data_IF_587530896714
#
_entry.id   IF_587530896714
#
_cell.length_a   1.000
_cell.length_b   1.000
_cell.length_c   1.000
_cell.angle_alpha   90.00
_cell.angle_beta   90.00
_cell.angle_gamma   90.00
#
_symmetry.space_group_name_H-M   'P 1'
#
loop_
_entity.id
_entity.type
_entity.pdbx_description
1 polymer ?
#
# COMPACT_ATOMS: atom_id res chain seq x y z
N UNK A 1 36.14 -6.49 26.60
CA UNK A 1 35.34 -5.90 27.38
C UNK A 1 33.91 -5.47 27.28
N UNK A 2 33.03 -6.09 26.46
CA UNK A 2 31.51 -5.27 25.74
C UNK A 2 30.95 -5.08 26.68
N UNK A 3 31.30 -3.68 26.72
CA UNK A 3 29.48 -3.10 27.68
C UNK A 3 28.46 -3.27 26.84
N UNK A 4 28.04 -4.09 27.74
CA UNK A 4 26.33 -4.30 27.81
C UNK A 4 25.68 -2.82 27.91
N UNK A 5 25.11 -2.94 26.56
CA UNK A 5 24.14 -1.50 27.08
C UNK A 5 22.80 -1.81 27.00
N UNK A 6 21.88 -1.25 28.42
CA UNK A 6 21.04 -1.97 28.52
C UNK A 6 19.74 -1.58 27.80
N UNK A 7 18.58 -3.41 28.01
CA UNK A 7 17.63 -3.05 27.10
C UNK A 7 16.59 -1.65 28.19
N UNK A 8 15.84 -1.04 27.55
CA UNK A 8 14.28 -0.44 27.95
C UNK A 8 13.46 -1.24 27.54
N UNK A 9 12.86 -2.46 27.80
CA UNK A 9 11.90 -2.71 27.86
C UNK A 9 10.51 -2.07 27.15
N UNK A 10 10.55 -1.20 28.00
CA UNK A 10 9.33 -0.35 28.31
C UNK A 10 8.88 0.77 26.89
N UNK A 11 9.80 0.71 26.31
CA UNK A 11 9.93 1.59 25.08
C UNK A 11 9.26 0.66 23.94
N UNK A 12 9.25 -0.98 24.19
CA UNK A 12 8.91 -1.89 22.95
C UNK A 12 7.67 -2.34 23.18
N UNK A 13 7.09 -2.37 24.63
CA UNK A 13 5.65 -2.37 25.17
C UNK A 13 5.24 -1.42 24.56
N UNK A 14 4.90 -0.12 24.74
CA UNK A 14 4.25 0.53 24.19
C UNK A 14 3.97 0.89 22.50
N UNK A 15 5.41 0.87 22.03
CA UNK A 15 5.37 0.38 20.43
C UNK A 15 4.12 -0.60 19.86
N UNK A 16 4.04 -1.76 20.79
CA UNK A 16 3.20 -2.87 20.11
C UNK A 16 1.86 -2.96 20.70
N UNK A 17 1.69 -1.95 21.97
CA UNK A 17 0.42 -1.45 22.27
C UNK A 17 -0.08 -0.37 20.86
N UNK A 18 0.95 0.36 20.64
CA UNK A 18 0.24 1.48 19.54
C UNK A 18 -0.03 0.73 18.06
N UNK A 19 0.91 -0.50 17.80
CA UNK A 19 0.65 -0.96 16.85
C UNK A 19 -0.55 -2.08 16.81
N UNK A 20 -0.82 -2.79 17.79
CA UNK A 20 -2.12 -3.50 17.82
C UNK A 20 -2.90 -2.69 18.40
N UNK A 21 -3.28 -1.58 18.56
CA UNK A 21 -4.15 -0.21 18.88
C UNK A 21 -4.79 0.25 17.37
N UNK A 22 -3.57 0.55 16.68
CA UNK A 22 -3.76 1.43 15.01
C UNK A 22 -4.31 0.03 14.00
N UNK A 23 -4.03 -1.09 14.21
CA UNK A 23 -4.28 -1.99 13.27
C UNK A 23 -5.27 -2.86 13.93
N UNK A 24 -5.83 -2.41 15.21
CA UNK A 24 -7.01 -3.52 15.81
C UNK A 24 -8.51 -2.87 15.49
N UNK A 25 -8.37 -1.83 15.60
CA UNK A 25 -9.45 -0.99 15.92
C UNK A 25 -10.18 0.00 14.14
N UNK A 26 -9.22 0.32 13.79
CA UNK A 26 -9.08 1.45 12.55
C UNK A 26 -8.96 0.65 10.74
N UNK A 27 -9.38 0.81 10.44
CA UNK A 27 -8.94 1.20 8.47
C UNK A 27 -7.12 1.61 8.92
N UNK A 28 -6.59 0.96 8.13
CA UNK A 28 -4.95 1.27 7.96
C UNK A 28 -4.58 2.05 7.03
N UNK A 29 -5.47 1.51 5.90
CA UNK A 29 -4.65 2.21 4.19
C UNK A 29 -6.08 2.23 3.86
N UNK A 30 -6.22 3.53 3.20
CA UNK A 30 -7.60 3.60 1.63
C UNK A 30 -7.24 3.50 0.50
N UNK A 31 -5.66 3.57 0.24
CA UNK A 31 -5.35 3.06 -1.15
C UNK A 31 -4.42 2.35 -0.63
N UNK A 32 -4.02 1.42 -2.10
CA UNK A 32 -2.70 0.64 -2.06
C UNK A 32 -1.78 1.80 -2.77
N UNK A 33 -0.29 1.47 -2.15
CA UNK A 33 1.44 2.33 -2.11
C UNK A 33 1.89 1.26 -2.98
N UNK A 34 1.58 0.79 -3.99
CA UNK A 34 2.75 -0.13 -4.54
C UNK A 34 2.12 -0.48 -6.39
N UNK A 35 3.28 0.13 -6.84
CA UNK A 35 2.52 0.62 -8.63
C UNK A 35 2.19 -0.72 -9.31
N UNK A 36 0.51 -1.09 -10.05
CA UNK A 36 0.01 -2.09 -10.42
C UNK A 36 0.37 -2.10 -11.66
N UNK A 37 1.00 -1.20 -11.99
CA UNK A 37 1.43 -0.98 -13.49
C UNK A 37 2.69 -1.78 -13.64
N UNK A 38 3.99 -1.66 -12.06
CA UNK A 38 5.00 -2.60 -12.33
C UNK A 38 4.68 -3.74 -11.80
N UNK A 39 3.79 -4.07 -11.01
CA UNK A 39 3.29 -5.48 -10.64
C UNK A 39 2.58 -6.54 -12.11
N UNK A 40 2.16 -5.35 -12.56
CA UNK A 40 1.70 -6.86 -13.91
C UNK A 40 2.56 -6.84 -14.80
N UNK A 41 3.38 -6.07 -15.46
CA UNK A 41 5.00 -6.68 -15.87
C UNK A 41 5.54 -7.29 -14.79
N UNK A 42 5.93 -7.94 -14.22
CA UNK A 42 6.79 -8.59 -13.02
C UNK A 42 5.51 -9.85 -12.74
N UNK A 43 4.38 -9.84 -12.83
CA UNK A 43 3.54 -10.69 -12.51
C UNK A 43 2.98 -11.69 -13.60
N UNK A 44 3.00 -10.98 -14.29
CA UNK A 44 2.69 -11.50 -16.04
C UNK A 44 1.48 -12.30 -16.26
N UNK A 45 0.72 -12.02 -15.33
CA UNK A 45 -0.58 -12.77 -14.49
C UNK A 45 -1.29 -13.43 -16.13
N UNK A 46 -1.79 -14.72 -15.93
CA UNK A 46 -2.74 -15.29 -17.28
C UNK A 46 -3.80 -15.98 -16.87
N UNK A 47 -4.76 -16.03 -17.23
CA UNK A 47 -5.93 -16.98 -17.36
C UNK A 47 -5.92 -18.28 -16.10
N UNK A 48 -4.83 -18.92 -16.29
CA UNK A 48 -4.37 -20.06 -15.50
C UNK A 48 -3.95 -19.40 -13.48
N UNK A 49 -3.69 -18.17 -13.51
CA UNK A 49 -3.35 -17.53 -12.58
C UNK A 49 -3.91 -17.81 -11.31
N UNK A 50 -3.67 -18.23 -10.16
CA UNK A 50 -4.07 -18.40 -8.84
C UNK A 50 -3.25 -17.41 -8.15
N UNK A 51 -3.49 -16.36 -7.74
CA UNK A 51 -2.98 -15.51 -6.72
C UNK A 51 -3.02 -15.58 -5.29
N UNK A 52 -2.40 -15.44 -4.87
CA UNK A 52 -2.32 -14.86 -2.82
C UNK A 52 -1.64 -13.64 -2.53
N UNK A 53 -2.34 -12.43 -2.15
CA UNK A 53 -1.96 -11.14 -1.90
C UNK A 53 -2.40 -10.80 -0.27
N UNK A 54 -1.46 -9.71 -0.17
CA UNK A 54 -1.90 -9.60 0.91
C UNK A 54 -2.80 -7.90 0.68
N UNK A 55 -4.20 -7.94 1.28
CA UNK A 55 -5.53 -7.20 0.46
C UNK A 55 -4.95 -5.73 0.68
N UNK A 56 -4.18 -5.02 1.83
CA UNK A 56 -4.06 -3.74 1.78
C UNK A 56 -5.31 -2.74 1.80
N UNK A 57 -5.57 -1.82 0.49
CA UNK A 57 -7.07 -1.49 0.33
C UNK A 57 -7.63 -2.05 -1.13
N UNK A 58 -6.72 -2.89 -1.34
CA UNK A 58 -7.68 -3.81 -2.33
C UNK A 58 -7.54 -3.23 -3.36
N UNK A 59 -7.13 -2.24 -3.78
CA UNK A 59 -6.84 -1.55 -5.20
C UNK A 59 -5.70 -2.67 -6.48
N UNK A 60 -5.13 -2.95 -5.82
CA UNK A 60 -3.94 -4.08 -7.03
C UNK A 60 -4.55 -5.27 -7.24
N UNK A 61 -5.43 -5.70 -6.21
CA UNK A 61 -6.08 -6.97 -6.47
C UNK A 61 -7.44 -6.71 -7.59
N UNK A 62 -7.91 -5.78 -7.35
CA UNK A 62 -9.16 -4.97 -8.92
C UNK A 62 -8.12 -4.48 -9.95
N UNK A 63 -6.44 -4.34 -9.93
CA UNK A 63 -6.04 -4.38 -10.80
C UNK A 63 -5.92 -5.01 -11.96
N UNK A 64 -5.61 -6.36 -10.43
CA UNK A 64 -4.54 -7.37 -11.23
C UNK A 64 -5.83 -8.14 -12.44
N UNK A 65 -7.46 -8.41 -11.68
CA UNK A 65 -8.76 -8.78 -12.45
C UNK A 65 -8.23 -8.39 -14.41
N UNK A 66 -7.32 -7.20 -14.53
CA UNK A 66 -7.51 -6.75 -15.54
C UNK A 66 -6.73 -7.79 -16.61
N UNK A 67 -6.08 -8.86 -15.83
CA UNK A 67 -5.09 -10.12 -16.81
C UNK A 67 -5.58 -11.24 -16.65
N UNK A 68 -7.26 -10.78 -15.87
CA UNK A 68 -8.29 -12.18 -16.29
C UNK A 68 -7.43 -13.50 -15.32
N UNK A 69 -7.03 -13.35 -14.17
CA UNK A 69 -6.89 -14.65 -13.46
C UNK A 69 -7.54 -15.50 -13.42
N UNK A 70 -7.23 -16.77 -12.56
CA UNK A 70 -8.60 -17.55 -12.21
C UNK A 70 -9.20 -17.19 -11.45
N UNK A 71 -7.96 -17.26 -10.10
CA UNK A 71 -8.60 -16.62 -8.62
C UNK A 71 -7.37 -15.63 -7.86
N UNK A 72 -8.25 -14.60 -7.11
CA UNK A 72 -7.18 -13.91 -6.29
C UNK A 72 -7.98 -13.93 -4.97
N UNK A 73 -7.34 -14.45 -4.55
CA UNK A 73 -7.13 -14.48 -2.31
C UNK A 73 -6.60 -13.18 -1.72
N UNK A 74 -7.45 -12.69 -1.53
CA UNK A 74 -7.15 -11.36 -0.96
C UNK A 74 -6.78 -11.41 0.84
N UNK A 75 -5.76 -11.44 1.44
CA UNK A 75 -5.89 -12.02 2.50
C UNK A 75 -5.05 -10.84 3.57
N UNK A 76 -5.97 -10.57 4.64
CA UNK A 76 -5.38 -9.45 5.51
C UNK A 76 -6.20 -10.10 6.99
N UNK A 77 -4.73 -9.30 7.77
CA UNK A 77 -5.19 -9.87 9.10
C UNK A 77 -6.30 -8.39 10.07
N UNK A 78 -6.46 -7.57 9.14
CA UNK A 78 -7.42 -6.68 9.82
C UNK A 78 -8.51 -6.59 8.74
N UNK A 79 -9.52 -7.15 9.49
CA UNK A 79 -11.29 -7.05 8.42
C UNK A 79 -11.64 -6.00 7.79
N UNK A 80 -10.95 -4.85 8.04
CA UNK A 80 -11.29 -3.60 7.76
C UNK A 80 -10.84 -3.29 6.35
N UNK A 81 -9.72 -3.70 6.13
CA UNK A 81 -8.56 -3.80 4.73
C UNK A 81 -9.97 -4.85 3.89
N UNK A 82 -10.16 -5.81 4.11
CA UNK A 82 -11.23 -6.46 3.07
C UNK A 82 -12.76 -6.33 3.23
N UNK A 83 -13.27 -5.75 4.18
CA UNK A 83 -13.88 -4.80 3.74
C UNK A 83 -14.34 -3.45 3.00
N UNK A 84 -13.00 -2.76 2.79
CA UNK A 84 -13.00 -2.07 1.63
C UNK A 84 -12.79 -2.95 0.90
N UNK A 85 -12.23 -3.60 0.25
CA UNK A 85 -11.69 -4.25 -1.10
C UNK A 85 -13.84 -5.08 -1.22
N UNK A 86 -14.19 -5.72 -0.27
CA UNK A 86 -15.93 -6.30 -0.46
C UNK A 86 -16.52 -4.89 -1.14
N UNK A 87 -16.51 -3.94 -0.19
CA UNK A 87 -17.40 -2.69 -0.92
C UNK A 87 -17.04 -2.03 -1.57
N UNK A 88 -15.74 -1.78 -2.60
CA UNK A 88 -15.20 -1.71 -3.74
C UNK A 88 -15.95 -2.38 -4.67
N UNK A 89 -16.09 -3.89 -4.95
CA UNK A 89 -16.26 -5.14 -5.24
C UNK A 89 -18.21 -4.96 -5.42
N UNK A 90 -18.35 -4.69 -4.20
CA UNK A 90 -20.31 -4.55 -4.46
C UNK A 90 -20.42 -3.32 -5.58
N UNK A 91 -19.87 -1.97 -5.40
CA UNK A 91 -20.32 -1.32 -5.82
C UNK A 91 -19.66 -1.39 -7.42
N UNK A 92 -18.57 -2.09 -7.70
CA UNK A 92 -17.98 -2.33 -9.53
C UNK A 92 -19.11 -3.47 -9.50
N UNK A 93 -19.55 -4.33 -9.06
CA UNK A 93 -20.45 -5.29 -9.07
C UNK A 93 -22.54 -4.56 -9.47
N UNK A 94 -22.89 -3.58 -9.11
CA UNK A 94 -23.65 -2.47 -9.20
C UNK A 94 -23.90 -1.93 -10.45
N UNK A 95 -22.47 -2.15 -11.16
CA UNK A 95 -22.78 -1.20 -12.39
C UNK A 95 -22.89 0.08 -12.88
N UNK A 96 -23.28 0.69 -11.54
CA UNK A 96 -23.27 2.33 -11.73
C UNK A 96 -21.92 2.90 -11.09
N UNK A 97 -21.31 3.43 -12.60
CA UNK A 97 -20.09 4.05 -12.55
C UNK A 97 -19.76 4.80 -11.77
N UNK A 98 -20.93 6.09 -11.91
CA UNK A 98 -21.25 7.56 -11.20
C UNK A 98 -20.99 7.22 -10.23
N UNK A 99 -21.79 6.31 -9.46
CA UNK A 99 -21.56 5.97 -8.18
C UNK A 99 -20.94 5.76 -7.79
N UNK A 100 -19.73 5.08 -8.15
CA UNK A 100 -18.25 4.24 -7.80
C UNK A 100 -16.78 5.00 -8.39
N UNK A 101 -17.29 6.15 -8.96
CA UNK A 101 -16.51 7.58 -8.82
C UNK A 101 -16.95 8.58 -8.13
N UNK A 102 -18.18 8.75 -7.63
CA UNK A 102 -18.67 9.00 -6.56
C UNK A 102 -17.74 9.31 -5.24
N UNK A 103 -17.62 7.42 -5.06
CA UNK A 103 -16.92 7.27 -4.07
C UNK A 103 -16.11 7.32 -3.65
N UNK A 104 -15.32 6.93 -4.38
CA UNK A 104 -13.73 6.27 -4.90
C UNK A 104 -13.11 7.56 -6.16
N UNK A 105 -13.59 7.93 -6.41
CA UNK A 105 -12.97 9.16 -7.54
C UNK A 105 -12.88 10.38 -6.38
N UNK A 106 -14.12 11.05 -6.33
CA UNK A 106 -14.44 12.04 -5.16
C UNK A 106 -13.95 11.50 -3.82
N UNK A 107 -14.25 11.04 -3.35
CA UNK A 107 -13.54 9.98 -1.85
C UNK A 107 -14.97 10.83 -1.15
N UNK A 108 -16.08 11.04 -1.39
CA UNK A 108 -17.49 11.34 -0.81
C UNK A 108 -18.73 10.98 -1.74
N UNK A 109 -19.47 10.79 -0.76
CA UNK A 109 -21.07 10.24 -1.48
C UNK A 109 -21.76 11.01 -0.29
N UNK A 110 -22.92 12.01 -0.80
CA UNK A 110 -23.65 12.23 0.47
C UNK A 110 -24.81 11.19 0.40
N UNK A 111 -25.26 10.39 -0.82
CA UNK A 111 -26.40 9.23 -0.04
C UNK A 111 -25.69 8.01 0.56
N UNK A 112 -24.36 7.51 1.22
CA UNK A 112 -23.20 6.33 1.22
C UNK A 112 -24.17 5.80 2.32
N UNK A 113 -25.02 6.42 3.11
CA UNK A 113 -25.99 5.38 4.32
C UNK A 113 -26.94 4.69 3.29
N UNK A 114 -27.24 4.96 2.47
CA UNK A 114 -29.10 4.22 1.63
C UNK A 114 -28.09 3.58 1.03
N UNK A 115 -27.46 4.10 0.08
CA UNK A 115 -25.86 2.84 -0.87
C UNK A 115 -25.72 1.36 0.38
N UNK A 116 -25.16 1.65 0.99
CA UNK A 116 -24.65 1.33 1.97
C UNK A 116 -26.31 -0.37 2.27
N UNK A 117 -27.31 0.21 2.96
CA UNK A 117 -28.07 -0.54 3.25
C UNK A 117 -28.86 -1.32 1.54
N UNK A 118 -28.46 -0.36 0.69
CA UNK A 118 -28.98 -0.82 -0.70
C UNK A 118 -28.29 -2.37 -1.21
N UNK A 119 -26.92 -2.04 -0.52
CA UNK A 119 -25.98 -3.20 -0.61
C UNK A 119 -25.89 -4.64 -0.09
N UNK A 120 -26.97 -4.82 0.47
CA UNK A 120 -27.07 -6.13 1.50
C UNK A 120 -26.40 -7.45 1.44
N UNK A 121 -26.99 -7.69 -0.08
CA UNK A 121 -26.85 -8.91 -0.71
C UNK A 121 -25.50 -9.33 -1.14
N UNK A 122 -24.48 -7.89 -1.20
CA UNK A 122 -23.49 -7.79 -2.04
C UNK A 122 -22.26 -7.90 -1.02
N UNK A 123 -22.35 -7.33 -0.05
CA UNK A 123 -21.85 -7.02 1.30
C UNK A 123 -21.47 -8.30 2.31
N UNK A 124 -20.61 -8.81 2.69
CA UNK A 124 -20.07 -9.42 3.62
C UNK A 124 -20.41 -9.22 5.16
N UNK A 125 -21.24 -10.04 5.87
CA UNK A 125 -21.77 -9.32 7.11
C UNK A 125 -20.65 -8.24 7.84
N UNK A 126 -19.68 -8.84 7.85
CA UNK A 126 -18.86 -7.54 8.55
C UNK A 126 -18.81 -6.42 8.03
N UNK A 127 -18.43 -6.57 6.69
CA UNK A 127 -17.95 -4.95 6.13
C UNK A 127 -19.34 -4.33 5.65
N UNK A 128 -20.34 -5.17 5.49
CA UNK A 128 -21.54 -4.12 6.16
C UNK A 128 -21.95 -3.30 7.43
N UNK A 129 -21.72 -3.73 8.16
CA UNK A 129 -22.21 -3.99 9.66
C UNK A 129 -20.99 -2.02 9.93
N UNK A 130 -19.72 -2.68 9.32
CA UNK A 130 -18.70 -1.75 9.58
C UNK A 130 -19.02 -0.06 9.01
N UNK A 131 -19.41 -0.29 7.04
CA UNK A 131 -20.03 0.62 6.78
C UNK A 131 -20.95 1.19 7.28
N UNK A 132 -22.11 0.15 7.70
CA UNK A 132 -23.38 0.91 8.31
C UNK A 132 -22.70 2.26 9.52
N UNK A 133 -21.91 1.46 10.44
CA UNK A 133 -21.20 1.84 11.42
C UNK A 133 -20.40 3.49 11.02
N UNK A 134 -19.44 3.18 9.92
CA UNK A 134 -18.38 4.21 9.22
C UNK A 134 -18.78 4.88 7.70
N UNK A 135 -20.53 5.23 7.82
CA UNK A 135 -20.98 5.70 6.88
C UNK A 135 -20.56 7.23 6.82
N UNK A 136 -19.94 8.06 7.95
CA UNK A 136 -19.41 9.07 8.07
C UNK A 136 -17.95 9.47 7.20
N UNK A 137 -17.34 7.93 7.17
CA UNK A 137 -15.91 8.10 5.87
C UNK A 137 -16.03 9.03 4.61
N UNK A 138 -17.44 8.56 3.95
CA UNK A 138 -17.62 9.29 2.52
C UNK A 138 -18.25 10.74 3.12
N UNK A 139 -18.26 11.32 4.12
CA UNK A 139 -19.45 12.54 4.15
C UNK A 139 -18.21 13.46 3.96
N UNK A 140 -18.09 14.49 3.17
CA UNK A 140 -17.35 15.51 3.13
C UNK A 140 -17.79 16.60 4.07
N UNK A 141 -16.80 16.80 5.17
CA UNK A 141 -16.71 17.86 5.91
C UNK A 141 -15.63 19.04 6.34
N UNK A 142 -15.69 20.36 6.28
CA UNK A 142 -14.83 21.20 6.61
C UNK A 142 -13.54 21.08 7.40
N UNK A 143 -13.73 19.70 8.30
CA UNK A 143 -12.56 19.12 9.18
C UNK A 143 -11.86 18.17 7.93
N UNK A 144 -12.15 17.22 7.60
CA UNK A 144 -12.47 16.55 6.82
C UNK A 144 -13.14 16.22 5.81
N UNK A 145 -12.58 16.33 4.19
CA UNK A 145 -13.55 16.96 3.20
C UNK A 145 -13.66 15.16 2.50
N UNK A 146 -12.62 13.96 2.51
CA UNK A 146 -12.39 13.41 1.49
C UNK A 146 -12.30 11.81 2.41
N UNK A 147 -12.74 10.52 1.92
CA UNK A 147 -12.09 9.61 2.38
C UNK A 147 -10.87 9.15 2.60
N UNK A 148 -10.26 9.85 1.54
CA UNK A 148 -8.35 9.95 1.36
C UNK A 148 -7.62 10.12 2.88
N UNK A 149 -8.42 11.36 3.76
CA UNK A 149 -7.84 11.77 5.14
C UNK A 149 -8.97 11.25 5.53
N UNK A 150 -9.64 10.09 5.87
CA UNK A 150 -9.68 8.84 6.82
C UNK A 150 -8.72 7.70 6.63
N UNK A 151 -8.95 6.82 8.11
CA UNK A 151 -7.98 5.82 8.24
C UNK A 151 -6.71 6.48 9.04
N UNK A 152 -5.88 5.09 9.05
CA UNK A 152 -5.16 5.92 9.96
C UNK A 152 -4.18 6.50 9.18
N UNK A 153 -3.35 5.98 7.75
CA UNK A 153 -2.83 6.59 6.54
C UNK A 153 -2.91 7.87 6.20
N UNK A 154 -4.50 7.85 5.84
CA UNK A 154 -4.91 9.16 5.59
C UNK A 154 -5.49 10.58 6.60
N UNK A 155 -5.27 10.00 7.94
CA UNK A 155 -5.16 11.07 8.84
C UNK A 155 -3.89 11.39 9.25
N UNK A 156 -2.75 10.74 8.41
CA UNK A 156 -1.63 11.43 9.35
C UNK A 156 -1.49 12.20 7.60
N UNK A 157 -1.42 11.66 6.38
CA UNK A 157 -1.61 12.25 5.12
C UNK A 157 -1.98 13.53 5.19
N UNK A 158 -3.32 14.10 6.18
CA UNK A 158 -4.17 14.90 6.00
C UNK A 158 -3.17 16.14 7.17
N UNK A 159 -3.03 15.48 8.50
CA UNK A 159 -2.27 16.30 9.16
C UNK A 159 -0.66 16.59 8.68
N UNK A 160 -0.25 15.69 7.49
CA UNK A 160 1.37 16.48 6.86
C UNK A 160 0.66 17.79 6.11
N UNK A 161 -0.74 17.34 5.00
CA UNK A 161 -0.76 18.56 4.40
C UNK A 161 -1.46 19.66 5.02
N UNK A 162 -2.04 19.50 5.75
CA UNK A 162 -2.83 20.68 6.35
C UNK A 162 -1.34 21.42 7.45
N UNK A 163 -0.40 20.85 7.46
CA UNK A 163 1.27 21.64 8.03
C UNK A 163 2.04 22.43 7.06
N UNK A 164 1.79 21.13 6.33
CA UNK A 164 2.67 21.85 4.90
C UNK A 164 1.78 23.28 3.75
N UNK A 165 0.27 23.21 4.18
CA UNK A 165 -0.31 24.42 3.49
C UNK A 165 -0.52 25.50 4.45
N UNK A 166 0.25 25.39 5.78
CA UNK A 166 0.23 26.93 6.25
C UNK A 166 1.27 27.99 5.60
N UNK A 167 2.31 27.02 4.85
CA UNK A 167 3.34 27.87 4.57
C UNK A 167 2.62 28.07 2.53
N UNK A 168 2.34 29.59 2.44
CA UNK A 168 1.68 30.17 1.20
C UNK A 168 2.97 29.73 -0.24
N UNK A 169 4.05 29.44 0.14
CA UNK A 169 5.34 28.98 -0.78
C UNK A 169 4.67 27.79 -1.32
N UNK A 170 4.32 26.86 0.02
CA UNK A 170 4.40 25.33 0.19
C UNK A 170 2.95 25.11 -1.28
N UNK A 171 1.77 25.74 -0.78
CA UNK A 171 0.62 25.65 -1.44
C UNK A 171 1.13 26.05 -3.14
N UNK A 172 1.44 27.63 -2.86
CA UNK A 172 1.68 27.99 -4.53
C UNK A 172 2.30 26.43 -5.41
N UNK A 173 3.99 26.03 -4.80
CA UNK A 173 4.66 24.91 -5.33
C UNK A 173 3.39 23.66 -5.42
N UNK A 174 2.28 23.10 -4.57
CA UNK A 174 1.75 22.18 -4.83
C UNK A 174 1.02 22.46 -5.80
N UNK A 175 0.28 23.41 -6.34
CA UNK A 175 -0.40 24.38 -7.03
C UNK A 175 0.17 23.98 -8.85
N UNK A 176 1.50 24.49 -8.23
CA UNK A 176 2.30 24.14 -10.01
C UNK A 176 2.37 22.92 -10.49
N UNK A 177 3.03 22.15 -9.09
CA UNK A 177 3.13 20.49 -9.26
C UNK A 177 2.29 19.65 -10.03
N UNK A 178 0.91 20.24 -9.33
CA UNK A 178 -0.47 19.57 -9.84
C UNK A 178 -0.67 19.53 -11.11
N UNK A 179 -0.09 21.18 -12.06
CA UNK A 179 -0.01 21.76 -13.37
C UNK A 179 1.02 21.26 -14.20
N UNK A 180 2.10 20.79 -13.93
CA UNK A 180 3.62 20.60 -14.58
C UNK A 180 2.97 19.33 -15.73
N UNK A 181 3.54 19.64 -16.93
CA UNK A 181 3.58 18.69 -17.93
C UNK A 181 4.76 18.24 -18.10
N UNK A 182 6.29 18.80 -17.83
CA UNK A 182 7.25 18.21 -17.78
C UNK A 182 7.97 18.09 -16.75
N UNK A 183 8.91 16.78 -16.47
CA UNK A 183 9.99 16.49 -15.60
C UNK A 183 11.05 17.51 -15.88
N UNK A 184 11.69 18.44 -16.36
CA UNK A 184 12.62 19.66 -16.65
C UNK A 184 11.67 20.75 -15.79
N UNK A 185 10.47 20.72 -15.84
CA UNK A 185 9.16 22.09 -15.20
C UNK A 185 9.16 21.48 -13.48
N UNK A 186 9.25 20.18 -13.29
CA UNK A 186 9.04 19.63 -11.92
C UNK A 186 10.29 19.75 -11.36
N UNK A 187 11.41 19.84 -12.37
CA UNK A 187 13.08 19.96 -11.25
C UNK A 187 13.41 21.18 -10.98
N UNK A 188 12.62 22.26 -11.99
CA UNK A 188 13.24 23.42 -11.07
C UNK A 188 12.03 23.96 -10.04
N UNK A 189 10.64 22.87 -10.28
CA UNK A 189 9.80 23.87 -8.61
C UNK A 189 10.50 23.40 -7.52
N UNK A 190 11.05 22.08 -7.89
CA UNK A 190 11.09 21.43 -6.71
C UNK A 190 12.73 22.07 -5.89
N UNK A 191 13.39 22.64 -6.68
CA UNK A 191 15.01 23.12 -6.29
C UNK A 191 14.29 24.44 -5.54
N UNK A 192 13.45 25.29 -5.99
CA UNK A 192 12.66 26.92 -5.74
C UNK A 192 12.12 26.52 -4.14
N UNK A 193 11.64 25.36 -3.98
CA UNK A 193 10.69 24.56 -2.57
C UNK A 193 11.57 24.07 -2.05
N UNK A 194 12.88 23.13 -1.77
CA UNK A 194 13.47 22.31 -1.17
C UNK A 194 13.85 22.78 0.09
N UNK A 195 14.23 24.53 0.43
CA UNK A 195 14.50 24.85 1.39
C UNK A 195 13.50 25.28 2.50
N UNK A 196 12.24 25.51 1.84
CA UNK A 196 10.99 25.69 2.57
C UNK A 196 9.95 24.17 2.82
N UNK A 197 10.36 23.27 2.31
CA UNK A 197 9.84 21.92 2.29
C UNK A 197 10.72 21.36 3.32
N UNK A 198 11.90 21.67 3.26
CA UNK A 198 12.76 20.78 3.78
C UNK A 198 13.50 21.49 5.87
N UNK A 199 12.33 22.09 6.31
CA UNK A 199 12.63 23.29 7.04
C UNK A 199 12.69 22.12 8.49
N UNK A 200 12.59 23.12 9.82
CA UNK A 200 12.81 21.99 11.45
C UNK A 200 11.70 21.53 11.33
N UNK A 201 10.60 22.12 11.32
CA UNK A 201 9.43 21.81 11.51
C UNK A 201 8.67 20.09 10.71
N UNK A 202 9.10 20.24 9.57
CA UNK A 202 8.83 18.87 8.61
C UNK A 202 9.69 17.60 8.95
N UNK A 203 11.22 17.99 9.06
CA UNK A 203 12.30 17.12 9.55
C UNK A 203 11.96 16.47 10.72
N UNK A 204 11.34 17.23 12.05
CA UNK A 204 10.32 16.34 13.07
C UNK A 204 9.53 15.77 12.89
N UNK A 205 8.31 16.37 11.79
CA UNK A 205 7.23 15.32 11.55
C UNK A 205 7.78 14.15 10.84
N UNK A 206 8.45 13.89 10.11
CA UNK A 206 9.15 13.08 9.30
C UNK A 206 9.90 11.98 10.25
N UNK A 207 10.50 12.36 11.42
CA UNK A 207 11.23 11.30 12.78
C UNK A 207 9.99 11.11 13.85
N UNK A 208 8.64 11.53 13.81
CA UNK A 208 8.12 10.44 14.44
C UNK A 208 7.46 9.29 14.30
N UNK A 209 7.67 8.27 15.35
CA UNK A 209 7.28 7.15 15.39
C UNK A 209 6.62 6.13 14.63
N UNK A 210 5.11 6.92 14.48
CA UNK A 210 4.08 6.88 14.14
C UNK A 210 4.45 7.22 11.84
N UNK A 211 4.46 7.91 11.59
CA UNK A 211 5.15 8.37 10.87
C UNK A 211 6.04 6.93 9.91
N UNK A 212 6.94 6.58 10.85
CA UNK A 212 7.51 5.53 10.87
C UNK A 212 7.05 3.82 10.44
N UNK A 213 5.94 3.92 11.26
CA UNK A 213 5.13 2.88 11.17
C UNK A 213 4.23 2.55 10.08
N UNK A 214 4.02 4.00 9.95
CA UNK A 214 3.57 4.32 8.36
C UNK A 214 3.68 4.01 7.08
N UNK A 215 5.11 4.50 7.43
CA UNK A 215 6.17 3.96 5.76
C UNK A 215 6.52 2.38 5.71
N UNK A 216 5.98 1.44 6.65
CA UNK A 216 6.57 0.30 7.07
C UNK A 216 7.78 -0.24 7.68
N UNK A 217 8.55 0.82 7.88
CA UNK A 217 10.25 0.40 8.32
C UNK A 217 10.08 -0.30 9.45
N UNK A 218 10.93 -1.42 9.83
CA UNK A 218 11.03 -1.38 11.36
C UNK A 218 12.23 -1.05 12.36
N UNK A 219 12.01 -0.76 13.27
CA UNK A 219 12.66 0.22 13.89
C UNK A 219 14.64 -0.74 13.99
N UNK A 220 14.41 -2.19 13.53
CA UNK A 220 15.79 -2.48 13.56
C UNK A 220 16.53 -1.92 12.25
N UNK A 221 15.62 -1.88 10.86
CA UNK A 221 16.08 -1.14 9.92
C UNK A 221 16.03 0.49 9.57
N UNK A 222 15.32 1.29 10.50
CA UNK A 222 15.64 2.75 10.80
C UNK A 222 16.82 3.00 11.37
N UNK A 223 17.40 2.11 12.29
CA UNK A 223 18.98 2.13 12.92
C UNK A 223 20.12 1.94 11.91
N UNK A 224 19.76 0.91 11.10
CA UNK A 224 20.50 0.71 10.01
C UNK A 224 20.86 1.86 8.90
N UNK A 225 19.48 2.69 8.39
CA UNK A 225 19.41 3.79 7.68
C UNK A 225 20.44 4.80 8.33
N UNK A 226 19.58 5.22 9.37
CA UNK A 226 20.22 6.29 10.50
C UNK A 226 22.03 5.97 10.31
N UNK A 227 22.62 4.66 10.47
CA UNK A 227 23.97 4.57 10.90
C UNK A 227 25.20 4.53 9.49
N UNK A 228 23.90 4.30 8.01
CA UNK A 228 24.51 4.10 7.15
C UNK A 228 23.98 4.77 5.51
N UNK A 229 23.31 5.95 5.85
CA UNK A 229 22.74 7.35 5.03
C UNK A 229 23.36 8.06 5.49
N UNK A 230 24.52 9.21 4.54
CA UNK A 230 24.54 10.65 4.92
C UNK A 230 22.83 11.46 5.25
N UNK A 231 22.61 11.76 6.26
CA UNK A 231 22.02 12.41 6.89
C UNK A 231 20.18 11.51 7.56
N UNK A 232 20.88 9.88 8.19
CA UNK A 232 20.15 9.33 8.75
C UNK A 232 18.55 9.42 8.01
N UNK A 233 17.55 8.96 8.50
CA UNK A 233 16.64 8.81 8.34
C UNK A 233 15.87 9.87 7.41
N UNK A 234 16.35 11.05 7.73
CA UNK A 234 15.63 12.55 7.01
C UNK A 234 15.91 12.94 5.79
N UNK A 235 17.48 12.20 5.71
CA UNK A 235 18.10 11.88 4.05
C UNK A 235 17.26 11.42 3.31
N UNK A 236 17.45 9.83 3.89
CA UNK A 236 16.65 8.73 3.15
C UNK A 236 15.19 9.45 2.55
N UNK A 237 14.58 10.29 3.41
CA UNK A 237 13.29 10.24 3.17
C UNK A 237 13.08 11.54 2.35
N UNK A 238 14.03 12.25 2.82
CA UNK A 238 14.37 13.55 1.80
C UNK A 238 15.09 12.70 0.13
N UNK A 239 15.90 11.84 0.12
CA UNK A 239 16.14 11.27 -1.50
C UNK A 239 14.77 10.53 -2.32
N UNK A 240 13.93 9.94 -1.33
CA UNK A 240 12.93 9.34 -1.83
C UNK A 240 12.28 10.50 -2.54
N UNK A 241 11.81 10.94 -1.57
CA UNK A 241 10.72 12.53 -1.78
C UNK A 241 11.43 13.21 -3.16
N UNK A 242 12.38 13.42 -3.12
CA UNK A 242 12.68 14.10 -4.15
C UNK A 242 12.95 13.04 -5.72
N UNK A 243 13.02 12.06 -5.57
CA UNK A 243 12.95 11.06 -6.83
C UNK A 243 11.70 11.18 -7.25
N UNK A 244 10.99 11.10 -6.57
CA UNK A 244 9.32 11.48 -6.89
C UNK A 244 8.78 12.37 -7.51
N UNK A 245 9.32 13.76 -6.71
CA UNK A 245 8.59 14.80 -7.11
C UNK A 245 9.59 15.33 -8.64
N UNK A 246 10.89 14.84 -8.94
CA UNK A 246 11.58 15.24 -9.92
C UNK A 246 11.67 14.29 -10.85
N UNK A 247 11.56 12.98 -10.90
CA UNK A 247 12.24 12.04 -11.97
C UNK A 247 11.09 10.66 -12.21
N UNK A 248 10.15 11.22 -11.25
CA UNK A 248 8.67 9.99 -11.98
C UNK A 248 8.17 11.62 -12.41
N UNK A 249 7.32 11.29 -13.83
CA UNK A 249 6.06 12.20 -14.27
C UNK A 249 4.63 12.41 -13.13
N UNK A 250 4.75 13.33 -12.60
CA UNK A 250 4.12 13.83 -11.72
C UNK A 250 2.27 13.45 -11.94
N UNK A 251 2.41 14.22 -12.81
CA UNK A 251 1.66 14.10 -13.69
C UNK A 251 -0.07 13.03 -14.16
N UNK A 252 0.91 11.81 -14.00
CA UNK A 252 -0.14 10.47 -13.91
C UNK A 252 0.04 9.86 -12.74
N UNK A 253 1.01 10.34 -11.66
CA UNK A 253 0.48 10.05 -10.14
C UNK A 253 -0.01 9.78 -9.22
N UNK A 254 -1.15 9.29 -9.43
CA UNK A 254 -2.34 9.21 -8.40
C UNK A 254 -2.45 9.21 -6.95
N UNK A 255 -1.02 8.36 -6.82
CA UNK A 255 -0.60 7.89 -5.41
C UNK A 255 -0.61 8.84 -4.95
N UNK A 256 0.29 9.99 -5.14
CA UNK A 256 0.76 11.15 -4.54
C UNK A 256 -0.46 12.66 -4.67
N UNK A 257 -1.10 12.68 -5.46
CA UNK A 257 -2.08 13.56 -6.01
C UNK A 257 -2.94 12.97 -5.33
N UNK A 258 -3.85 12.16 -4.96
CA UNK A 258 -4.78 11.73 -4.09
C UNK A 258 -4.84 12.23 -2.58
N UNK A 259 -3.42 12.30 -1.99
CA UNK A 259 -3.34 12.74 -0.94
C UNK A 259 -3.17 14.52 -0.75
N UNK A 260 -2.97 15.16 -2.07
CA UNK A 260 -3.08 16.46 -2.25
C UNK A 260 -4.28 17.12 -2.09
N UNK A 261 -5.04 16.43 -3.37
CA UNK A 261 -6.01 17.59 -3.44
C UNK A 261 -7.52 16.36 -2.82
N UNK A 262 -7.27 15.25 -2.22
CA UNK A 262 -8.66 14.61 -1.48
C UNK A 262 -9.56 14.10 -2.51
N UNK A 263 -8.85 13.75 -3.97
CA UNK A 263 -9.20 13.42 -5.01
C UNK A 263 -8.75 12.92 -6.01
N UNK A 264 -9.35 12.15 -6.67
CA UNK A 264 -9.12 11.38 -7.98
C UNK A 264 -9.35 12.13 -9.26
N UNK A 265 -8.83 12.04 -10.24
CA UNK A 265 -9.21 12.89 -11.42
C UNK A 265 -9.83 11.60 -12.60
N UNK A 266 -10.75 11.90 -13.37
CA UNK A 266 -11.00 11.01 -14.41
C UNK A 266 -9.56 10.23 -15.34
N UNK A 267 -8.77 11.13 -15.84
CA UNK A 267 -8.00 10.82 -15.62
C UNK A 267 -6.58 10.29 -15.26
N UNK A 268 -6.51 10.75 -14.18
CA UNK A 268 -5.21 10.07 -13.39
C UNK A 268 -6.43 9.73 -11.83
N UNK A 269 -6.24 8.10 -11.95
CA UNK A 269 -6.64 7.43 -11.13
C UNK A 269 -6.58 5.54 -11.40
N UNK A 270 -6.71 5.27 -10.19
CA UNK A 270 -6.57 3.72 -10.13
C UNK A 270 -6.93 3.29 -11.38
N UNK A 271 -6.64 2.11 -11.96
CA UNK A 271 -7.74 1.52 -12.98
C UNK A 271 -8.52 1.26 -13.44
N UNK A 272 -9.53 0.69 -11.46
CA UNK A 272 -10.73 0.26 -11.41
C UNK A 272 -11.30 1.30 -11.34
N UNK A 273 -10.88 2.96 -11.24
CA UNK A 273 -11.80 4.01 -11.41
C UNK A 273 -11.81 4.32 -13.10
N UNK A 274 -11.18 3.73 -14.17
CA UNK A 274 -11.38 3.94 -15.45
C UNK A 274 -13.11 3.40 -16.01
N UNK A 275 -13.52 3.84 -16.58
CA UNK A 275 -15.04 3.87 -17.05
C UNK A 275 -15.09 2.45 -18.02
N UNK A 276 -13.72 2.58 -19.24
CA UNK A 276 -13.34 1.91 -19.88
C UNK A 276 -13.60 -0.08 -19.17
N UNK A 277 -12.92 -0.19 -17.90
CA UNK A 277 -12.73 -1.09 -17.29
C UNK A 277 -13.25 -1.72 -16.29
N UNK A 278 -14.70 -0.83 -16.36
CA UNK A 278 -15.83 -1.58 -15.29
C UNK A 278 -16.51 -2.45 -15.70
N UNK A 279 -16.86 -2.89 -17.01
CA UNK A 279 -17.46 -3.82 -17.68
C UNK A 279 -16.73 -5.32 -17.36
N UNK A 280 -15.17 -5.27 -17.82
CA UNK A 280 -14.31 -6.19 -17.59
C UNK A 280 -14.27 -6.46 -15.55
N UNK A 281 -14.13 -5.37 -15.19
CA UNK A 281 -14.26 -5.54 -13.85
C UNK A 281 -15.45 -6.33 -13.15
N UNK A 282 -16.38 -5.52 -13.84
CA UNK A 282 -18.05 -6.55 -13.01
C UNK A 282 -18.38 -8.36 -13.62
N UNK A 283 -17.63 -8.76 -14.73
CA UNK A 283 -17.70 -9.58 -15.15
C UNK A 283 -16.63 -10.69 -14.25
N UNK A 284 -15.85 -10.45 -13.78
CA UNK A 284 -14.42 -10.70 -13.44
C UNK A 284 -14.23 -10.59 -11.43
N UNK A 285 -15.12 -10.34 -10.71
CA UNK A 285 -14.85 -9.50 -9.21
C UNK A 285 -15.48 -10.44 -8.79
N UNK A 286 -16.07 -11.84 -8.80
CA UNK A 286 -16.55 -12.95 -8.26
C UNK A 286 -15.05 -13.36 -8.09
N UNK A 287 -14.20 -13.79 -8.92
CA UNK A 287 -12.86 -14.50 -8.86
C UNK A 287 -11.81 -13.79 -6.99
N UNK A 288 -12.28 -12.59 -7.06
CA UNK A 288 -11.91 -12.13 -5.65
C UNK A 288 -12.15 -12.67 -4.57
N UNK A 289 -12.02 -13.56 -3.76
CA UNK A 289 -12.02 -14.01 -2.21
C UNK A 289 -11.41 -13.37 -1.07
N UNK A 290 -11.82 -12.71 -0.34
CA UNK A 290 -11.45 -12.47 1.01
C UNK A 290 -11.11 -12.86 2.01
N UNK A 291 -10.00 -13.41 2.80
CA UNK A 291 -9.91 -13.96 3.74
C UNK A 291 -9.52 -13.20 5.03
N UNK A 292 -10.09 -13.50 6.05
CA UNK A 292 -9.77 -12.66 7.18
C UNK A 292 -8.68 -13.37 8.15
N UNK A 293 -7.36 -13.46 7.41
CA UNK A 293 -6.11 -14.35 8.39
C UNK A 293 -4.80 -13.75 8.29
N UNK A 294 -3.93 -14.60 8.67
CA UNK A 294 -2.90 -14.70 8.11
C UNK A 294 -2.61 -15.45 6.72
N UNK A 295 -1.46 -15.08 5.73
CA UNK A 295 -0.92 -16.09 5.11
C UNK A 295 -1.05 -17.44 5.42
N UNK A 296 -0.33 -17.69 6.16
CA UNK A 296 0.31 -18.78 6.72
C UNK A 296 -1.34 -19.51 7.16
N UNK A 297 -2.08 -19.13 8.14
CA UNK A 297 -3.11 -19.84 8.42
C UNK A 297 -3.94 -19.89 7.03
N UNK A 298 -4.32 -18.92 5.94
CA UNK A 298 -4.95 -19.17 5.07
C UNK A 298 -4.39 -20.41 4.21
N UNK A 299 -3.28 -20.60 3.86
CA UNK A 299 -2.56 -21.68 3.13
C UNK A 299 -2.28 -22.83 3.96
N UNK A 300 -2.85 -22.75 5.09
CA UNK A 300 -2.85 -24.04 6.22
C UNK A 300 -4.71 -24.47 6.25
N UNK A 301 -5.33 -23.50 5.50
CA UNK A 301 -6.94 -23.95 5.83
C UNK A 301 -7.27 -24.02 4.19
N UNK A 302 -6.32 -23.63 3.37
CA UNK A 302 -6.59 -23.67 1.90
C UNK A 302 -5.54 -23.84 0.90
N UNK A 303 -5.12 -25.58 1.17
CA UNK A 303 -3.89 -25.83 0.80
C UNK A 303 -4.38 -25.93 -0.90
N UNK A 304 -3.16 -25.21 -1.74
CA UNK A 304 -3.15 -25.62 -2.98
C UNK A 304 -2.09 -25.11 -3.72
N UNK A 305 -1.94 -25.59 -5.18
CA UNK A 305 -0.50 -25.03 -5.97
C UNK A 305 -0.84 -23.89 -6.63
N UNK A 306 -0.93 -22.67 -5.30
CA UNK A 306 -0.83 -21.15 -6.17
C UNK A 306 0.34 -20.94 -7.33
N UNK A 307 -0.19 -19.94 -7.92
CA UNK A 307 0.94 -19.50 -8.96
C UNK A 307 1.84 -18.38 -8.61
N UNK A 308 1.06 -17.42 -7.86
CA UNK A 308 1.89 -16.25 -7.83
C UNK A 308 1.21 -15.72 -6.22
N UNK A 309 2.19 -14.77 -5.48
CA UNK A 309 2.31 -14.37 -3.88
C UNK A 309 3.03 -13.04 -4.04
N UNK A 310 1.96 -12.03 -3.85
CA UNK A 310 2.31 -10.99 -3.65
C UNK A 310 2.29 -10.73 -1.92
N UNK A 311 3.03 -10.18 -1.30
CA UNK A 311 3.72 -10.59 0.10
C UNK A 311 3.46 -8.98 0.86
N UNK A 312 4.05 -8.05 -0.37
CA UNK A 312 4.26 -6.81 0.43
C UNK A 312 5.33 -6.26 1.27
N UNK A 313 4.95 -5.72 2.35
CA UNK A 313 6.60 -5.46 3.23
C UNK A 313 6.44 -5.98 4.50
N UNK A 314 5.29 -7.00 4.85
CA UNK A 314 4.74 -7.47 6.04
C UNK A 314 5.70 -8.53 6.65
N UNK A 315 6.64 -9.12 6.04
CA UNK A 315 7.96 -10.23 6.01
C UNK A 315 8.66 -9.48 6.64
N UNK A 316 8.90 -8.01 6.39
CA UNK A 316 9.94 -6.90 7.31
C UNK A 316 9.52 -7.02 8.46
N UNK A 317 7.71 -7.26 9.09
CA UNK A 317 8.05 -6.96 10.60
C UNK A 317 8.22 -8.90 11.14
N UNK A 318 7.88 -9.94 10.01
CA UNK A 318 8.17 -11.27 11.02
C UNK A 318 9.74 -11.21 11.00
N UNK A 319 10.44 -11.37 10.40
CA UNK A 319 11.84 -11.38 10.13
C UNK A 319 12.08 -10.51 11.62
N UNK A 320 12.07 -9.23 11.88
CA UNK A 320 12.27 -8.52 12.99
C UNK A 320 11.52 -8.70 13.96
N UNK A 321 10.71 -9.47 14.55
CA UNK A 321 9.52 -9.48 15.64
C UNK A 321 9.64 -11.40 15.80
N UNK A 322 8.88 -12.00 14.70
CA UNK A 322 8.60 -13.50 14.64
C UNK A 322 9.22 -14.59 13.70
N UNK A 323 10.84 -14.49 14.00
CA UNK A 323 11.46 -15.04 12.54
C UNK A 323 10.87 -17.11 12.74
N UNK A 324 10.75 -17.58 13.92
CA UNK A 324 9.90 -18.57 13.46
C UNK A 324 8.63 -18.46 12.90
N UNK A 325 7.80 -18.01 13.02
CA UNK A 325 6.89 -17.15 12.16
C UNK A 325 7.07 -16.67 10.73
N UNK A 326 7.73 -16.32 10.36
CA UNK A 326 8.90 -15.83 9.01
C UNK A 326 8.90 -17.75 8.33
N UNK A 327 9.69 -18.49 9.06
CA UNK A 327 10.42 -19.62 8.54
C UNK A 327 9.11 -20.82 8.25
N UNK A 328 8.46 -20.46 9.04
CA UNK A 328 6.76 -21.03 9.15
C UNK A 328 5.96 -20.70 7.72
N UNK A 329 6.12 -19.60 7.70
CA UNK A 329 4.95 -19.14 6.53
C UNK A 329 5.83 -19.10 5.10
N UNK A 330 7.15 -19.22 5.37
CA UNK A 330 7.78 -19.11 3.82
C UNK A 330 7.84 -21.24 3.45
N UNK A 331 8.27 -21.42 4.37
CA UNK A 331 7.55 -23.33 4.39
C UNK A 331 6.27 -23.16 3.68
N UNK A 332 5.15 -22.73 4.06
CA UNK A 332 4.01 -22.67 3.73
C UNK A 332 3.91 -22.52 2.35
N UNK A 333 4.68 -21.34 2.23
CA UNK A 333 4.48 -21.06 0.83
C UNK A 333 5.05 -21.78 -0.19
N UNK A 334 6.06 -22.32 0.30
CA UNK A 334 6.84 -23.35 -1.12
C UNK A 334 5.91 -24.65 -0.75
N UNK A 335 5.52 -25.07 0.27
CA UNK A 335 4.55 -26.53 0.07
C UNK A 335 3.23 -26.13 -0.75
N UNK A 336 2.55 -24.90 -0.83
CA UNK A 336 1.85 -24.36 -1.49
C UNK A 336 1.67 -23.60 -3.01
N UNK A 337 3.54 -23.70 -3.42
CA UNK A 337 3.57 -23.33 -4.74
C UNK A 337 3.91 -24.85 -5.80
N UNK A 338 3.78 -24.04 -6.86
CA UNK A 338 4.38 -25.41 -8.38
C UNK A 338 5.41 -24.55 -8.08
N UNK A 339 6.33 -25.20 -9.32
CA UNK A 339 7.43 -24.95 -9.92
C UNK A 339 7.04 -24.00 -11.23
N UNK A 340 7.71 -22.61 -10.86
CA UNK A 340 7.87 -21.73 -11.58
C UNK A 340 6.93 -20.54 -10.84
N UNK A 341 6.28 -20.79 -9.48
CA UNK A 341 5.56 -20.21 -9.03
C UNK A 341 6.17 -18.77 -8.65
N UNK A 342 5.45 -17.61 -9.25
CA UNK A 342 6.14 -16.38 -8.92
C UNK A 342 5.91 -15.61 -7.43
N UNK A 343 7.11 -15.01 -7.06
CA UNK A 343 7.02 -15.00 -5.71
C UNK A 343 7.24 -12.80 -5.86
N UNK A 344 6.59 -11.89 -5.64
CA UNK A 344 6.49 -10.30 -5.70
C UNK A 344 6.46 -10.25 -4.06
N UNK A 345 7.11 -9.81 -3.64
CA UNK A 345 7.86 -9.18 -2.24
C UNK A 345 8.60 -7.64 -2.31
N UNK A 346 7.98 -6.73 -1.01
CA UNK A 346 8.67 -5.72 -1.09
C UNK A 346 9.19 -5.62 0.19
N UNK A 347 10.27 -4.56 0.26
CA UNK A 347 11.26 -4.45 1.64
C UNK A 347 11.35 -2.88 1.88
N UNK A 348 11.01 -2.16 3.15
CA UNK A 348 11.35 -0.68 3.41
C UNK A 348 12.76 -0.65 3.56
N UNK A 349 13.36 -2.06 3.56
CA UNK A 349 14.55 -2.06 3.60
C UNK A 349 15.69 -2.05 2.37
N UNK A 350 16.54 -1.29 2.42
CA UNK A 350 17.14 -1.52 0.67
C UNK A 350 18.09 -2.95 0.50
N UNK A 351 17.65 -3.62 1.23
CA UNK A 351 18.19 -4.79 1.12
C UNK A 351 17.49 -6.23 1.79
N UNK A 352 16.76 -7.62 1.43
CA UNK A 352 16.65 -8.20 1.97
C UNK A 352 16.94 -9.76 2.28
N UNK A 353 17.91 -9.50 3.31
CA UNK A 353 18.64 -10.47 3.90
C UNK A 353 17.99 -11.46 4.75
N UNK A 354 16.49 -11.64 4.85
CA UNK A 354 16.07 -12.49 5.68
C UNK A 354 15.18 -13.36 5.37
N UNK A 355 15.24 -13.98 4.11
CA UNK A 355 14.80 -14.91 3.70
C UNK A 355 15.54 -16.21 4.16
N UNK A 356 14.43 -17.21 4.34
CA UNK A 356 15.58 -18.33 4.88
C UNK A 356 16.11 -18.89 4.20
N UNK A 357 17.10 -20.12 4.56
CA UNK A 357 18.09 -20.68 3.89
C UNK A 357 17.39 -21.44 2.96
N UNK A 358 16.48 -22.42 3.44
CA UNK A 358 15.97 -23.63 2.93
C UNK A 358 14.98 -22.89 1.69
N UNK A 359 14.31 -21.67 2.01
CA UNK A 359 13.69 -21.27 1.13
C UNK A 359 14.22 -20.97 -0.35
N UNK A 360 15.66 -19.89 -0.08
CA UNK A 360 16.25 -19.12 -1.13
C UNK A 360 16.79 -20.51 -2.15
N UNK A 361 17.25 -21.46 -1.63
CA UNK A 361 17.87 -23.05 -1.75
C UNK A 361 16.70 -23.00 -3.27
N UNK A 362 15.25 -22.79 -3.03
CA UNK A 362 14.08 -23.17 -3.84
C UNK A 362 13.77 -21.80 -4.75
N UNK A 363 14.66 -20.98 -4.42
CA UNK A 363 14.57 -19.62 -5.77
C UNK A 363 15.05 -19.26 -6.53
N UNK A 364 14.61 -19.10 -7.83
CA UNK A 364 15.71 -18.13 -8.94
C UNK A 364 15.22 -16.50 -8.59
N UNK A 365 15.79 -16.28 -8.48
CA UNK A 365 16.11 -14.72 -8.26
C UNK A 365 16.26 -13.99 -9.50
N UNK A 366 15.11 -13.16 -10.04
CA UNK A 366 15.21 -12.05 -11.15
C UNK A 366 15.13 -10.32 -10.27
N UNK A 367 16.29 -10.48 -9.57
CA UNK A 367 16.33 -8.65 -9.45
C UNK A 367 16.65 -7.58 -10.51
N UNK A 368 17.42 -8.03 -11.41
CA UNK A 368 18.00 -7.46 -12.78
C UNK A 368 16.24 -6.62 -12.92
N UNK A 369 15.09 -7.64 -13.03
CA UNK A 369 14.25 -6.47 -14.08
C UNK A 369 13.76 -6.50 -12.18
N UNK A 370 13.24 -7.00 -11.51
CA UNK A 370 12.96 -6.54 -10.27
C UNK A 370 13.45 -4.45 -9.96
N UNK A 371 15.06 -4.85 -10.03
CA UNK A 371 15.46 -3.44 -9.88
C UNK A 371 15.49 -2.51 -11.04
N UNK A 372 15.06 -2.93 -12.17
CA UNK A 372 14.75 -1.76 -13.43
C UNK A 372 13.69 -1.11 -13.33
N UNK A 373 12.36 -2.07 -12.92
CA UNK A 373 11.17 -1.70 -12.55
C UNK A 373 10.90 -0.79 -11.07
N UNK A 374 11.30 -1.36 -10.14
CA UNK A 374 11.69 -0.55 -8.72
C UNK A 374 12.05 0.69 -8.96
N UNK A 375 13.53 1.30 -10.30
CA UNK A 375 13.35 2.82 -10.36
C UNK A 375 12.19 3.64 -11.01
N UNK A 376 10.99 3.01 -11.40
CA UNK A 376 9.64 3.61 -11.88
C UNK A 376 9.02 3.73 -11.35
N UNK A 377 8.87 2.84 -10.17
CA UNK A 377 7.88 3.23 -9.16
C UNK A 377 7.43 4.59 -8.71
N UNK A 378 5.82 4.95 -9.19
CA UNK A 378 5.36 6.28 -8.81
C UNK A 378 5.24 6.73 -7.50
N UNK A 379 5.42 5.43 -6.61
CA UNK A 379 5.34 6.34 -5.01
C UNK A 379 6.72 5.89 -4.15
N UNK A 380 7.26 5.69 -4.45
CA UNK A 380 8.62 5.84 -4.01
C UNK A 380 9.07 5.33 -2.29
N UNK A 381 7.87 4.65 -1.31
CA UNK A 381 7.58 4.15 -0.19
C UNK A 381 8.74 3.19 -0.43
N UNK A 382 9.53 2.12 -0.67
CA UNK A 382 9.44 0.96 -0.51
C UNK A 382 11.52 1.04 -1.02
N UNK A 383 11.84 0.63 -0.13
CA UNK A 383 13.47 0.41 -0.29
C UNK A 383 14.14 -0.60 -1.27
N UNK A 384 13.71 -1.64 -1.39
CA UNK A 384 14.00 -2.56 -2.73
C UNK A 384 12.31 -3.39 -3.03
N UNK A 385 12.71 -4.17 -4.13
CA UNK A 385 11.33 -4.87 -4.40
C UNK A 385 12.26 -6.49 -4.90
N UNK A 386 12.12 -7.67 -4.54
CA UNK A 386 11.99 -8.92 -5.08
C UNK A 386 11.12 -9.68 -5.80
N UNK A 387 11.54 -10.19 -6.99
CA UNK A 387 11.03 -10.93 -7.89
C UNK A 387 11.80 -12.53 -7.76
N UNK A 388 10.52 -13.40 -7.75
CA UNK A 388 11.65 -15.06 -7.32
C UNK A 388 10.52 -15.99 -8.37
N UNK A 389 11.03 -16.62 -8.80
CA UNK A 389 10.26 -17.62 -9.24
C UNK A 389 10.65 -18.89 -8.32
N UNK A 390 9.65 -20.02 -7.99
CA UNK A 390 10.18 -21.17 -7.28
C UNK A 390 10.62 -22.24 -8.63
N UNK A 391 11.70 -22.82 -8.36
CA UNK A 391 12.11 -23.77 -8.88
C UNK A 391 12.01 -25.43 -8.00
N UNK A 392 12.10 -27.03 -8.87
CA UNK A 392 12.26 -27.65 -8.84
C UNK A 392 12.38 -28.28 -7.47
#
# INVERSE_FOLDING_TARGET
MVARTSFHPLAQRAHDVIFNRVHGGNLVYNTCWEDPRLDRQMLELRPESRVVMITSAGCNALDYLLDSPAEIHAVDMNPRQNALLQLKIAMIHRGQFDDLFQLFGHGSHFQFKDLVASLHGDLHPFARRYWEAKHYYFQSTPLNPSFYYRGTAGQMAWIALQTFSRSRRVREYVEALLQSETPEEQRRLYEEIKPALWNGLVSWLVRQPMAMTMLGVPRAQIRLIETQFPGGLTGFIQSKMAHVLTEVPFQDNYFWRVYLTGRYTYDCCPNYLKKEHQPLLQSLSDRITTHSSTVANFLRENPAEYSHYVLLDHQDWLAAHKPLALAEEWQLILENSRPGTRILMRSASPVIDFIPDFALQRLRLNQPLADSLHQQDRVGTYGCTLLADVIA
#
